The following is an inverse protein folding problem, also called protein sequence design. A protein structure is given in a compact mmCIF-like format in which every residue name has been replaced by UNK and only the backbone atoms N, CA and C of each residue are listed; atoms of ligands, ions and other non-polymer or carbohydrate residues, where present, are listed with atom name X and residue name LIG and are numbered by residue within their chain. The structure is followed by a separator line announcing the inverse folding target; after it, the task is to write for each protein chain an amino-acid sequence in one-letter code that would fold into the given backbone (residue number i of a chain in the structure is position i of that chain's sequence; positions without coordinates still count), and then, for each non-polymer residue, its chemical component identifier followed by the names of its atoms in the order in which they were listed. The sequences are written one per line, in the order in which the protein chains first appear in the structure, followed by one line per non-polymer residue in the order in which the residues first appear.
data_IF_182450656527
#
_entry.id   IF_182450656527
#
_cell.length_a   1.000
_cell.length_b   1.000
_cell.length_c   1.000
_cell.angle_alpha   90.00
_cell.angle_beta   90.00
_cell.angle_gamma   90.00
#
_symmetry.space_group_name_H-M   'P 1'
#
loop_
_entity.id
_entity.type
_entity.pdbx_description
1 polymer ?
#
# COMPACT_ATOMS: atom_id res chain seq x y z
N UNK A 1 25.31 17.14 10.51
CA UNK A 1 23.92 17.56 9.78
C UNK A 1 22.86 17.37 10.19
N UNK A 2 21.79 18.19 10.34
CA UNK A 2 20.23 18.41 10.81
C UNK A 2 19.55 17.16 10.61
N UNK A 3 19.14 16.55 11.58
CA UNK A 3 18.25 15.40 11.68
C UNK A 3 17.05 15.53 10.79
N UNK A 4 16.82 16.59 10.32
CA UNK A 4 15.69 17.07 9.77
C UNK A 4 15.70 16.77 8.42
N UNK A 5 16.87 17.14 8.20
CA UNK A 5 17.78 17.17 6.63
C UNK A 5 17.73 15.63 6.18
N UNK A 6 18.39 15.09 7.30
CA UNK A 6 18.48 12.85 6.90
C UNK A 6 17.14 12.54 7.35
N UNK A 7 16.07 12.91 7.42
CA UNK A 7 14.59 12.83 7.34
C UNK A 7 13.91 12.80 6.09
N UNK A 8 14.18 13.80 5.92
CA UNK A 8 13.74 14.65 4.37
C UNK A 8 14.60 13.90 3.55
N UNK A 9 15.83 13.56 3.51
CA UNK A 9 16.65 12.43 2.57
C UNK A 9 15.74 11.07 2.29
N UNK A 10 15.60 10.40 3.70
CA UNK A 10 14.80 9.10 3.52
C UNK A 10 13.23 9.00 3.13
N UNK A 11 12.66 10.37 3.82
CA UNK A 11 11.07 10.41 3.45
C UNK A 11 11.05 9.97 1.76
N UNK A 12 12.12 10.97 0.62
CA UNK A 12 12.26 11.28 -0.49
C UNK A 12 12.79 9.98 -1.01
N UNK A 13 13.07 9.25 -0.21
CA UNK A 13 14.14 7.88 -1.15
C UNK A 13 12.68 6.67 -0.96
N UNK A 14 12.08 6.66 0.25
CA UNK A 14 10.76 6.09 0.53
C UNK A 14 9.78 6.49 -0.92
N UNK A 15 9.28 7.62 -0.96
CA UNK A 15 8.69 8.23 -1.92
C UNK A 15 8.87 7.63 -3.25
N UNK A 16 10.03 7.52 -3.61
CA UNK A 16 10.42 7.61 -5.20
C UNK A 16 10.84 5.67 -4.86
N UNK A 17 11.18 4.94 -4.35
CA UNK A 17 11.07 3.99 -4.17
C UNK A 17 9.28 3.72 -4.34
N UNK A 18 8.39 4.40 -3.66
CA UNK A 18 6.85 4.06 -4.02
C UNK A 18 6.94 4.46 -5.01
N UNK A 19 7.09 4.86 -5.61
CA UNK A 19 6.53 5.56 -7.05
C UNK A 19 7.04 4.17 -7.76
N UNK A 20 8.12 4.17 -8.10
CA UNK A 20 8.99 3.32 -8.56
C UNK A 20 8.34 1.32 -8.73
N UNK A 21 8.02 1.33 -7.58
CA UNK A 21 7.17 0.46 -7.26
C UNK A 21 6.04 0.27 -7.88
N UNK A 22 4.90 1.03 -8.10
CA UNK A 22 4.06 1.41 -8.34
C UNK A 22 4.07 1.59 -10.05
N UNK A 23 5.48 1.76 -10.78
CA UNK A 23 5.36 2.19 -12.17
C UNK A 23 5.32 0.47 -12.65
N UNK A 24 6.53 -0.61 -11.51
CA UNK A 24 6.90 -1.12 -12.31
C UNK A 24 5.55 -2.26 -11.81
N UNK A 25 5.04 -2.20 -11.04
CA UNK A 25 3.84 -3.27 -10.42
C UNK A 25 2.56 -2.80 -11.40
N UNK A 26 2.58 -1.96 -12.17
CA UNK A 26 1.16 -1.32 -13.37
C UNK A 26 1.69 -2.09 -14.40
N UNK A 27 3.48 -1.92 -14.95
CA UNK A 27 3.88 -2.70 -15.77
C UNK A 27 3.95 -4.08 -16.32
N UNK A 28 3.78 -4.66 -14.84
CA UNK A 28 3.80 -6.56 -14.70
C UNK A 28 2.33 -6.30 -14.46
N UNK A 29 1.59 -5.57 -14.04
CA UNK A 29 -0.36 -5.83 -14.41
C UNK A 29 -0.46 -5.50 -15.47
N UNK A 30 -0.13 -4.94 -16.58
CA UNK A 30 -0.59 -4.81 -18.12
C UNK A 30 -0.02 -6.16 -18.95
N UNK A 31 1.07 -7.12 -18.12
CA UNK A 31 1.15 -8.58 -18.93
C UNK A 31 0.34 -9.31 -18.20
N UNK A 32 -0.78 -9.03 -17.03
CA UNK A 32 -1.32 -10.20 -16.41
C UNK A 32 -2.66 -10.31 -17.00
N UNK A 33 -3.18 -8.62 -17.94
CA UNK A 33 -4.23 -8.47 -18.21
C UNK A 33 -5.38 -9.63 -18.80
N UNK A 34 -4.96 -10.56 -19.28
CA UNK A 34 -5.73 -12.08 -19.69
C UNK A 34 -6.31 -12.17 -18.33
N UNK A 35 -6.31 -12.33 -16.96
CA UNK A 35 -7.13 -13.24 -15.85
C UNK A 35 -8.00 -11.92 -14.94
N UNK A 36 -7.50 -10.73 -15.25
CA UNK A 36 -8.50 -10.33 -14.13
C UNK A 36 -9.06 -9.00 -14.87
N UNK A 37 -10.29 -8.20 -14.16
CA UNK A 37 -10.86 -7.10 -14.74
C UNK A 37 -10.31 -6.02 -14.10
N UNK A 38 -9.75 -4.48 -14.52
CA UNK A 38 -9.03 -3.40 -14.59
C UNK A 38 -9.42 -3.11 -12.79
N UNK A 39 -10.76 -3.35 -12.46
CA UNK A 39 -11.46 -2.74 -11.28
C UNK A 39 -11.06 -3.71 -10.54
N UNK A 40 -10.81 -4.86 -10.41
CA UNK A 40 -10.05 -5.66 -9.55
C UNK A 40 -8.43 -5.16 -8.83
N UNK A 41 -7.94 -4.95 -9.85
CA UNK A 41 -6.42 -4.41 -9.95
C UNK A 41 -6.05 -2.64 -9.33
N UNK A 42 -6.85 -2.17 -9.66
CA UNK A 42 -7.29 -1.08 -8.50
C UNK A 42 -7.12 -1.10 -6.98
N UNK A 43 -8.06 -1.87 -6.77
CA UNK A 43 -8.48 -2.63 -5.31
C UNK A 43 -7.05 -3.18 -4.86
N UNK A 44 -6.76 -3.96 -5.61
CA UNK A 44 -5.15 -4.93 -4.98
C UNK A 44 -4.34 -3.71 -4.91
N UNK A 45 -3.93 -2.72 -6.10
CA UNK A 45 -3.30 -1.94 -5.94
C UNK A 45 -3.11 -1.37 -4.48
N UNK A 46 -3.92 -0.45 -4.60
CA UNK A 46 -4.78 0.31 -3.30
C UNK A 46 -4.20 -0.53 -2.03
N UNK A 47 -5.04 -1.48 -1.53
CA UNK A 47 -4.46 -2.35 -0.57
C UNK A 47 -3.10 -2.74 -0.36
N UNK A 48 -1.85 -2.67 -1.42
CA UNK A 48 -0.22 -2.81 -1.35
C UNK A 48 -0.32 -1.72 -0.92
N UNK A 49 -0.27 -0.38 -1.56
CA UNK A 49 -0.09 0.94 -1.03
C UNK A 49 -0.28 1.29 0.09
N UNK A 50 -1.96 0.55 0.59
CA UNK A 50 -2.23 1.28 2.30
C UNK A 50 -0.98 0.33 3.49
N UNK A 51 -0.50 -0.78 3.00
CA UNK A 51 0.83 -1.31 3.79
C UNK A 51 1.12 -0.80 3.77
N UNK A 52 2.36 -0.35 2.48
CA UNK A 52 3.56 0.19 2.05
C UNK A 52 3.69 1.31 3.40
N UNK A 53 2.51 2.08 3.22
CA UNK A 53 2.28 3.34 3.43
C UNK A 53 2.47 3.38 5.32
N UNK A 54 1.78 2.34 5.60
CA UNK A 54 1.51 2.02 7.23
C UNK A 54 2.92 1.71 7.54
N UNK A 55 4.09 0.94 7.17
CA UNK A 55 5.17 0.89 7.26
C UNK A 55 5.93 2.11 7.58
N UNK A 56 5.89 3.20 6.63
CA UNK A 56 6.37 4.31 6.43
C UNK A 56 5.94 5.75 7.42
N UNK A 57 4.90 5.51 7.41
CA UNK A 57 3.81 6.68 8.17
C UNK A 57 4.39 6.10 9.50
N UNK A 58 3.57 5.19 10.39
CA UNK A 58 4.37 4.63 11.61
C UNK A 58 5.86 4.51 12.16
N UNK A 59 6.71 4.43 10.87
CA UNK A 59 8.17 4.75 11.39
C UNK A 59 8.16 6.32 11.67
N UNK A 60 7.58 7.26 10.65
CA UNK A 60 7.85 8.56 10.69
C UNK A 60 7.21 9.24 12.30
N UNK A 61 6.46 8.42 12.74
CA UNK A 61 5.32 8.90 13.78
C UNK A 61 6.14 8.48 15.12
N UNK A 62 6.50 7.18 14.89
CA UNK A 62 7.47 6.61 16.21
C UNK A 62 8.57 7.71 16.65
N UNK A 63 8.95 8.45 15.57
CA UNK A 63 10.36 9.20 15.17
C UNK A 63 10.10 10.65 16.02
N UNK A 64 8.84 10.67 15.79
CA UNK A 64 8.33 12.50 16.18
C UNK A 64 7.49 12.84 17.49
N UNK A 65 6.75 11.35 17.81
CA UNK A 65 5.29 11.31 18.00
C UNK A 65 5.43 10.15 19.05
N UNK A 66 4.73 10.12 20.33
CA UNK A 66 4.65 8.58 21.36
C UNK A 66 4.22 7.57 20.43
N UNK A 67 4.73 6.60 20.99
CA UNK A 67 4.99 4.60 20.19
C UNK A 67 3.39 4.46 19.85
N UNK A 68 2.60 4.90 20.96
CA UNK A 68 1.03 4.09 20.89
C UNK A 68 0.15 5.03 19.72
N UNK A 69 0.69 6.34 19.50
CA UNK A 69 -0.01 6.90 18.07
C UNK A 69 0.57 6.45 16.72
N UNK A 70 2.06 5.92 16.87
CA UNK A 70 2.59 4.85 15.61
C UNK A 70 1.74 3.53 15.78
N UNK A 71 1.67 2.84 16.66
CA UNK A 71 1.25 1.72 16.64
C UNK A 71 -0.50 1.39 16.03
N UNK A 72 -1.33 2.78 16.34
CA UNK A 72 -2.50 2.74 16.18
C UNK A 72 -2.78 3.26 14.60
N UNK A 73 -1.43 3.92 14.18
CA UNK A 73 -1.55 3.81 12.97
C UNK A 73 -1.82 3.27 11.66
N UNK A 74 -0.58 2.19 12.16
CA UNK A 74 0.03 0.85 11.65
C UNK A 74 -1.05 -0.26 11.49
N UNK A 75 -1.95 0.03 12.91
CA UNK A 75 -2.85 -1.19 12.77
C UNK A 75 -3.70 -0.13 11.72
N UNK A 76 -4.80 0.40 11.88
CA UNK A 76 -6.11 1.18 11.13
C UNK A 76 -4.92 0.83 9.90
N UNK A 77 -4.25 1.58 9.21
CA UNK A 77 -3.51 1.22 7.69
C UNK A 77 -3.88 -0.11 7.44
N UNK A 78 -3.41 -1.24 7.98
CA UNK A 78 -3.29 -2.60 8.12
C UNK A 78 -4.89 -2.84 8.04
N UNK A 79 -5.70 -2.68 8.63
CA UNK A 79 -6.64 -3.37 8.79
C UNK A 79 -7.44 -2.22 7.50
N UNK A 80 -7.24 -1.11 7.25
CA UNK A 80 -7.97 -0.74 5.64
C UNK A 80 -7.20 -1.56 4.34
N UNK A 81 -5.79 -1.92 4.47
CA UNK A 81 -5.64 -2.83 3.44
C UNK A 81 -6.25 -3.77 3.30
N UNK A 82 -6.66 -4.95 4.43
CA UNK A 82 -7.23 -6.21 5.08
C UNK A 82 -8.76 -6.02 4.13
N UNK A 83 -9.36 -4.65 4.13
CA UNK A 83 -10.80 -4.71 3.94
C UNK A 83 -10.32 -4.94 2.15
N UNK A 84 -9.34 -4.04 1.54
CA UNK A 84 -9.20 -3.80 -0.09
C UNK A 84 -8.88 -5.22 -0.41
N UNK A 85 -8.17 -5.55 0.21
CA UNK A 85 -7.34 -7.03 -0.29
C UNK A 85 -8.48 -8.39 -0.58
N UNK A 86 -9.05 -7.99 0.63
CA UNK A 86 -10.62 -9.12 1.20
C UNK A 86 -11.87 -8.31 -0.30
N UNK A 87 -11.93 -7.10 -0.32
CA UNK A 87 -13.04 -6.70 -1.52
C UNK A 87 -12.32 -7.49 -2.79
N UNK A 88 -11.01 -6.99 -3.27
CA UNK A 88 -10.55 -7.95 -4.53
C UNK A 88 -10.95 -9.21 -4.76
N UNK A 89 -10.76 -9.63 -3.66
CA UNK A 89 -10.73 -11.75 -3.59
C UNK A 89 -12.11 -11.95 -3.88
N UNK A 90 -13.78 -11.05 -3.32
CA UNK A 90 -14.60 -11.01 -3.41
C UNK A 90 -15.29 -11.12 -4.91
N UNK A 91 -14.66 -9.98 -5.62
CA UNK A 91 -14.93 -9.23 -7.17
C UNK A 91 -14.77 -11.00 -8.09
N UNK A 92 -14.27 -11.26 -7.18
CA UNK A 92 -13.24 -13.06 -8.30
C UNK A 92 -14.54 -13.76 -7.69
N UNK A 93 -15.02 -13.70 -6.37
CA UNK A 93 -15.97 -15.03 -5.89
C UNK A 93 -17.23 -14.77 -6.46
N UNK A 94 -17.67 -14.06 -7.15
CA UNK A 94 -18.93 -13.73 -8.21
C UNK A 94 -19.02 -14.02 -9.05
N UNK A 95 -18.00 -14.68 -9.62
CA UNK A 95 -17.85 -14.81 -11.25
C UNK A 95 -17.65 -16.68 -10.99
N UNK A 96 -17.06 -17.28 -9.89
CA UNK A 96 -17.31 -18.53 -10.08
C UNK A 96 -19.19 -19.22 -9.52
N UNK A 97 -19.62 -18.15 -9.29
CA UNK A 97 -21.04 -18.42 -8.76
C UNK A 97 -22.34 -18.31 -9.91
N UNK A 98 -21.72 -17.36 -11.16
CA UNK A 98 -22.05 -17.07 -12.31
C UNK A 98 -21.46 -17.93 -13.89
N UNK A 99 -21.16 -18.46 -13.62
CA UNK A 99 -20.91 -19.50 -14.81
C UNK A 99 -21.24 -21.27 -14.43
#
# INVERSE_FOLDING_TARGET
MDLYFLYFVLFSFVLIALVLFMVFFTDELKRIQGHFKWKQYIVYLSGSLFILASILLSYLIYLHRPIWLAIFIFAVFNAMAVYFLYRASTIVREREWKE
#
